data_IF_648234611618
#
_entry.id   IF_648234611618
#
_cell.length_a   1.000
_cell.length_b   1.000
_cell.length_c   1.000
_cell.angle_alpha   90.00
_cell.angle_beta   90.00
_cell.angle_gamma   90.00
#
_symmetry.space_group_name_H-M   'P 1'
#
loop_
_entity.id
_entity.type
_entity.pdbx_description
1 polymer ?
#
# COMPACT_ATOMS: atom_id res chain seq x y z
N UNK A 1 -4.55 -18.86 -5.79
CA UNK A 1 -5.76 -18.64 -4.49
C UNK A 1 -5.83 -17.31 -4.27
N UNK A 2 -6.76 -16.93 -3.81
CA UNK A 2 -7.66 -15.32 -3.55
C UNK A 2 -6.96 -15.37 -1.89
N UNK A 3 -6.68 -14.38 -1.63
CA UNK A 3 -6.42 -14.42 0.23
C UNK A 3 -6.19 -12.90 0.16
N UNK A 4 -6.28 -12.22 1.75
CA UNK A 4 -6.18 -11.19 1.91
C UNK A 4 -5.19 -11.28 3.61
N UNK A 5 -4.60 -9.30 3.07
CA UNK A 5 -3.43 -9.39 4.20
C UNK A 5 -3.93 -7.87 4.66
N UNK A 6 -3.16 -7.53 5.74
CA UNK A 6 -2.85 -6.52 6.34
C UNK A 6 -1.38 -5.67 6.72
N UNK A 7 -0.92 -5.13 6.27
CA UNK A 7 0.62 -3.93 6.29
C UNK A 7 0.92 -3.02 7.18
N UNK A 8 1.23 -2.19 7.41
CA UNK A 8 1.99 -1.26 7.65
C UNK A 8 3.50 -0.64 6.89
N UNK A 9 3.50 0.56 6.80
CA UNK A 9 4.43 1.33 6.23
C UNK A 9 4.54 2.29 6.22
N UNK A 10 6.04 2.95 6.29
CA UNK A 10 6.17 4.37 6.40
C UNK A 10 6.97 4.90 4.66
N UNK A 11 6.63 6.12 4.28
CA UNK A 11 7.27 6.58 3.44
C UNK A 11 8.48 7.70 3.68
N UNK A 12 9.32 8.70 2.95
CA UNK A 12 9.74 9.82 2.82
C UNK A 12 9.93 10.46 1.49
N UNK A 13 9.55 11.68 1.70
CA UNK A 13 9.55 12.04 0.12
C UNK A 13 11.34 12.89 0.09
N UNK A 14 11.78 13.27 -1.35
CA UNK A 14 13.17 13.50 -0.94
C UNK A 14 13.42 15.11 -0.85
N UNK A 15 12.24 15.81 -0.84
CA UNK A 15 12.64 17.64 -0.55
C UNK A 15 11.96 17.62 0.22
N UNK A 16 12.01 16.88 1.70
CA UNK A 16 11.37 17.05 2.61
C UNK A 16 9.97 16.46 2.87
N UNK A 17 9.59 15.45 4.28
CA UNK A 17 8.23 15.19 4.36
C UNK A 17 8.35 13.62 4.53
N UNK A 18 7.69 13.04 5.26
CA UNK A 18 7.27 11.75 5.87
C UNK A 18 5.76 11.44 5.97
N UNK A 19 5.58 10.09 5.54
CA UNK A 19 3.83 9.94 6.07
C UNK A 19 3.78 8.36 6.58
N UNK A 20 3.02 7.59 7.39
CA UNK A 20 2.84 6.55 7.36
C UNK A 20 1.36 5.94 6.85
N UNK A 21 1.04 4.80 6.78
CA UNK A 21 -0.21 3.83 5.99
C UNK A 21 -0.29 2.79 6.67
N UNK A 22 -1.35 2.57 6.34
CA UNK A 22 -1.91 0.81 7.03
C UNK A 22 -2.62 0.09 6.06
N UNK A 23 -2.38 -0.38 5.19
CA UNK A 23 -3.03 -0.97 3.76
C UNK A 23 -3.76 -2.40 4.63
N UNK A 24 -5.75 -2.51 3.85
CA UNK A 24 -5.63 -3.42 4.05
C UNK A 24 -6.12 -4.08 2.91
N UNK A 25 -5.93 -5.40 2.09
CA UNK A 25 -5.75 -5.77 0.67
C UNK A 25 -5.85 -7.51 0.61
N UNK A 26 -6.37 -7.77 -1.03
CA UNK A 26 -6.78 -8.65 -1.52
C UNK A 26 -5.45 -8.80 -2.24
N UNK A 27 -5.30 -10.61 -2.19
CA UNK A 27 -4.44 -10.82 -3.94
C UNK A 27 -4.68 -12.08 -4.03
N UNK A 28 -4.80 -12.11 -5.67
CA UNK A 28 -5.18 -13.30 -6.48
C UNK A 28 -3.94 -13.93 -7.13
N UNK A 29 -3.48 -14.97 -6.49
CA UNK A 29 -1.92 -15.52 -7.31
C UNK A 29 -3.09 -16.19 -8.55
N UNK A 30 -2.57 -16.13 -9.69
CA UNK A 30 -2.92 -16.66 -10.90
C UNK A 30 -1.76 -17.44 -11.87
N UNK A 31 -0.38 -17.26 -11.59
CA UNK A 31 0.82 -17.62 -12.16
C UNK A 31 1.25 -17.50 -11.40
N UNK A 32 3.06 -18.43 -12.12
CA UNK A 32 4.28 -18.91 -11.18
C UNK A 32 4.91 -17.32 -10.82
N UNK A 33 4.93 -17.42 -9.68
CA UNK A 33 5.59 -15.81 -8.87
C UNK A 33 4.64 -14.80 -9.16
N UNK A 34 3.64 -14.95 -9.62
CA UNK A 34 2.47 -13.48 -10.00
C UNK A 34 1.28 -13.55 -9.49
N UNK A 35 0.82 -12.13 -9.00
CA UNK A 35 -0.41 -11.79 -8.39
C UNK A 35 -0.78 -10.88 -8.57
N UNK A 36 -2.10 -10.25 -8.90
CA UNK A 36 -3.25 -9.37 -8.91
C UNK A 36 -3.43 -9.25 -7.27
N UNK A 37 -3.48 -7.54 -7.00
CA UNK A 37 -3.53 -7.10 -5.91
C UNK A 37 -4.68 -5.99 -5.77
N UNK A 38 -5.47 -6.05 -4.67
CA UNK A 38 -6.50 -4.42 -4.75
C UNK A 38 -5.36 -4.13 -2.94
N UNK A 39 -5.91 -2.74 -2.68
CA UNK A 39 -5.80 -2.68 -1.48
C UNK A 39 -6.75 -1.27 -1.22
N UNK A 40 -7.04 -0.64 -0.05
CA UNK A 40 -7.21 0.66 0.76
C UNK A 40 -6.58 0.55 1.59
N UNK A 41 -6.03 1.77 2.08
CA UNK A 41 -5.41 2.50 3.37
C UNK A 41 -5.20 3.76 3.86
N UNK A 42 -5.67 3.91 5.05
CA UNK A 42 -5.54 4.99 5.88
C UNK A 42 -4.32 6.09 5.90
N UNK A 43 -4.02 7.04 5.52
CA UNK A 43 -2.68 7.57 5.47
C UNK A 43 -2.38 9.00 6.15
N UNK A 44 -1.57 8.87 6.83
CA UNK A 44 -1.17 9.83 7.67
C UNK A 44 -0.08 10.55 7.08
N UNK A 45 0.04 12.08 6.78
CA UNK A 45 1.15 12.45 6.04
C UNK A 45 1.57 13.50 7.13
N UNK A 46 2.61 13.68 7.44
CA UNK A 46 3.20 15.03 8.24
C UNK A 46 3.88 16.05 7.48
N UNK A 47 3.98 15.53 5.95
CA UNK A 47 4.87 17.22 5.04
C UNK A 47 3.51 18.17 5.08
N UNK A 48 4.30 19.03 5.50
CA UNK A 48 3.57 20.98 5.86
C UNK A 48 2.49 20.85 7.07
N UNK A 49 2.48 19.61 8.06
CA UNK A 49 1.70 19.80 8.65
C UNK A 49 1.02 18.19 8.84
N UNK A 50 0.00 18.06 9.32
CA UNK A 50 -0.84 16.91 9.54
C UNK A 50 -2.20 16.79 8.80
N UNK A 51 -2.26 15.64 7.61
CA UNK A 51 -3.12 15.76 6.99
C UNK A 51 -3.51 14.03 7.08
N UNK A 52 -4.43 13.91 6.89
CA UNK A 52 -4.90 12.70 7.04
C UNK A 52 -5.45 11.93 5.79
N UNK A 53 -5.87 11.33 4.90
CA UNK A 53 -5.89 10.37 3.41
C UNK A 53 -6.77 8.97 3.76
N UNK A 54 -7.87 8.88 2.80
CA UNK A 54 -7.82 7.11 2.83
C UNK A 54 -7.80 6.78 1.02
N UNK A 55 -6.38 6.11 0.61
CA UNK A 55 -5.67 6.10 -0.57
C UNK A 55 -6.67 4.56 -0.83
N UNK A 56 -6.17 4.38 -2.45
CA UNK A 56 -6.52 3.33 -3.14
C UNK A 56 -5.89 2.43 -3.84
N UNK A 57 -5.23 1.31 -3.99
CA UNK A 57 -4.30 0.92 -5.30
C UNK A 57 -4.97 -0.36 -5.70
N UNK A 58 -4.43 -0.99 -6.75
CA UNK A 58 -4.47 -1.53 -8.00
C UNK A 58 -3.57 -1.81 -8.50
N UNK A 59 -2.87 -3.68 -8.78
CA UNK A 59 -1.62 -3.48 -9.64
C UNK A 59 -1.12 -5.07 -9.86
N UNK A 60 -0.65 -5.16 -10.36
CA UNK A 60 0.55 -6.82 -10.33
C UNK A 60 2.05 -6.98 -9.75
N UNK A 61 2.43 -7.72 -9.59
CA UNK A 61 3.22 -7.83 -8.45
C UNK A 61 4.01 -9.30 -8.76
N UNK A 62 5.35 -9.48 -9.11
CA UNK A 62 6.30 -10.54 -9.02
C UNK A 62 7.17 -10.56 -8.37
N UNK A 63 7.19 -11.73 -7.90
CA UNK A 63 8.18 -12.18 -6.52
C UNK A 63 9.19 -12.97 -7.31
N UNK A 64 10.37 -12.16 -7.46
CA UNK A 64 12.07 -13.11 -7.82
C UNK A 64 12.92 -13.82 -6.93
#
# INVERSE_FOLDING_TARGET
>A
PLSWYFAGGGWTEWDDGFGVRAPVGISWYFAKGWDLYGQVQPVANFDDGFKFSVDGAVGVRFSF
#
